data_IF_291450168560
#
_entry.id   IF_291450168560
#
_cell.length_a   1.000
_cell.length_b   1.000
_cell.length_c   1.000
_cell.angle_alpha   90.00
_cell.angle_beta   90.00
_cell.angle_gamma   90.00
#
_symmetry.space_group_name_H-M   'P 1'
#
loop_
_entity.id
_entity.type
_entity.pdbx_description
1 polymer ?
#
# COMPACT_ATOMS: atom_id res chain seq x y z
N UNK A 1 28.31 9.33 -64.31
CA UNK A 1 27.76 7.75 -65.00
C UNK A 1 28.42 6.84 -64.91
N UNK A 2 28.18 5.46 -63.58
CA UNK A 2 28.62 4.44 -63.16
C UNK A 2 28.52 3.61 -63.95
N UNK A 3 30.01 3.08 -64.75
CA UNK A 3 30.66 2.49 -65.84
C UNK A 3 30.15 0.73 -65.21
N UNK A 4 29.22 0.18 -65.72
CA UNK A 4 28.94 -1.52 -65.36
C UNK A 4 30.18 -2.25 -66.04
N UNK A 5 30.95 -1.51 -67.07
CA UNK A 5 32.74 -2.83 -66.93
C UNK A 5 33.33 -1.45 -66.01
N UNK A 6 33.46 -1.95 -64.67
CA UNK A 6 34.57 -1.37 -63.67
C UNK A 6 35.66 -2.32 -63.51
N UNK A 7 37.20 -1.74 -63.76
CA UNK A 7 38.35 -2.48 -64.03
C UNK A 7 38.20 -3.11 -62.86
N UNK A 8 37.73 -2.99 -61.46
CA UNK A 8 37.71 -3.66 -60.04
C UNK A 8 36.87 -4.65 -60.31
N UNK A 9 35.75 -4.98 -61.14
CA UNK A 9 34.94 -6.22 -61.06
C UNK A 9 33.62 -5.93 -60.22
N UNK A 10 32.88 -6.88 -60.26
CA UNK A 10 31.70 -6.25 -58.92
C UNK A 10 30.93 -5.39 -58.80
N UNK A 11 30.63 -4.91 -59.81
CA UNK A 11 29.43 -3.78 -60.04
C UNK A 11 28.40 -4.57 -61.18
N UNK A 12 26.71 -5.05 -60.57
CA UNK A 12 26.04 -5.29 -61.14
C UNK A 12 25.22 -4.40 -61.04
N UNK A 13 24.23 -4.49 -62.35
CA UNK A 13 22.19 -4.15 -61.77
C UNK A 13 21.52 -5.12 -62.56
N UNK A 14 20.69 -5.77 -61.30
CA UNK A 14 19.74 -6.09 -61.67
C UNK A 14 18.13 -5.33 -61.88
N UNK A 15 17.77 -5.54 -63.16
CA UNK A 15 16.57 -4.90 -62.79
C UNK A 15 14.95 -6.46 -63.10
N UNK A 16 14.21 -6.08 -61.93
CA UNK A 16 13.47 -6.82 -61.77
C UNK A 16 12.16 -6.20 -62.88
N UNK A 17 11.35 -7.04 -63.91
CA UNK A 17 10.06 -6.37 -64.01
C UNK A 17 9.02 -7.18 -63.68
N UNK A 18 8.26 -6.37 -62.69
CA UNK A 18 6.64 -7.02 -62.44
C UNK A 18 5.95 -5.48 -62.44
N UNK A 19 4.92 -5.75 -61.92
CA UNK A 19 3.92 -4.35 -61.50
C UNK A 19 4.77 -3.53 -60.81
N UNK A 20 5.33 -3.35 -60.37
CA UNK A 20 6.57 -2.49 -59.82
C UNK A 20 8.16 -2.80 -60.01
N UNK A 21 8.71 -2.04 -61.56
CA UNK A 21 10.34 -2.56 -61.78
C UNK A 21 11.11 -1.90 -60.68
N UNK A 22 11.66 -2.70 -59.68
CA UNK A 22 12.63 -2.54 -59.24
C UNK A 22 14.58 -2.70 -59.86
N UNK A 23 15.16 -1.54 -59.32
CA UNK A 23 16.71 -2.09 -60.29
C UNK A 23 16.90 -1.87 -58.50
N UNK A 24 17.78 -2.92 -58.59
CA UNK A 24 18.89 -2.97 -57.60
C UNK A 24 20.87 -3.08 -58.05
N UNK A 25 21.21 -2.21 -57.54
CA UNK A 25 22.70 -1.60 -57.81
C UNK A 25 23.34 -2.57 -57.11
N UNK A 26 24.22 -3.44 -57.08
CA UNK A 26 25.08 -4.59 -56.75
C UNK A 26 26.79 -3.70 -56.23
N UNK A 27 27.31 -3.61 -55.30
CA UNK A 27 28.95 -3.22 -55.67
C UNK A 27 29.98 -4.30 -54.47
N UNK A 28 30.41 -4.69 -54.95
CA UNK A 28 31.34 -5.50 -54.33
C UNK A 28 32.45 -5.23 -54.02
N UNK A 29 33.15 -5.74 -52.81
CA UNK A 29 34.61 -5.01 -51.93
C UNK A 29 34.96 -3.37 -52.22
N UNK A 30 33.78 -3.05 -51.47
CA UNK A 30 33.74 -1.38 -52.17
C UNK A 30 34.23 -0.67 -51.01
N UNK A 31 35.05 0.20 -51.08
CA UNK A 31 36.19 1.25 -50.56
C UNK A 31 35.59 2.26 -50.03
N UNK A 32 36.51 3.37 -49.28
CA UNK A 32 35.65 4.72 -49.20
C UNK A 32 35.50 5.90 -50.49
N UNK A 33 36.43 5.44 -51.39
CA UNK A 33 36.32 6.49 -52.52
C UNK A 33 34.87 6.38 -53.27
N UNK A 34 34.40 4.47 -53.35
CA UNK A 34 32.69 4.80 -53.79
C UNK A 34 31.98 5.38 -53.04
N UNK A 35 32.48 6.25 -51.98
CA UNK A 35 30.99 7.04 -51.64
C UNK A 35 31.02 7.75 -52.26
N UNK A 36 29.35 8.60 -52.39
CA UNK A 36 29.00 9.60 -52.82
C UNK A 36 27.43 9.88 -53.45
N UNK A 37 27.06 10.69 -53.95
CA UNK A 37 25.52 10.46 -54.56
C UNK A 37 25.20 9.34 -56.09
N UNK A 38 24.27 8.80 -55.37
CA UNK A 38 24.11 7.72 -56.54
C UNK A 38 22.30 7.84 -57.20
N UNK A 39 22.58 8.26 -58.68
CA UNK A 39 21.16 8.72 -58.80
C UNK A 39 20.69 7.60 -59.98
N UNK A 40 19.41 7.31 -59.72
CA UNK A 40 18.56 6.22 -60.40
C UNK A 40 17.92 6.95 -61.68
N UNK A 41 18.15 7.15 -62.80
CA UNK A 41 17.64 7.70 -63.94
C UNK A 41 16.53 7.26 -64.82
N UNK A 42 15.41 6.35 -64.32
CA UNK A 42 14.77 5.28 -65.05
C UNK A 42 14.10 5.83 -66.33
N UNK A 43 14.26 5.61 -67.27
CA UNK A 43 13.46 6.18 -68.34
C UNK A 43 12.03 6.60 -68.50
N UNK A 44 11.34 6.09 -67.54
CA UNK A 44 9.48 6.59 -67.59
C UNK A 44 9.38 7.36 -65.88
N UNK A 45 10.09 7.61 -65.69
CA UNK A 45 9.82 8.07 -63.96
C UNK A 45 11.02 9.01 -63.88
N UNK A 46 10.72 10.06 -62.60
CA UNK A 46 11.38 10.73 -62.20
C UNK A 46 13.12 10.57 -61.61
N UNK A 47 14.37 10.89 -61.83
CA UNK A 47 15.18 10.42 -61.39
C UNK A 47 15.14 10.69 -59.69
N UNK A 48 15.94 9.63 -58.68
CA UNK A 48 16.26 9.63 -57.73
C UNK A 48 17.64 9.48 -57.19
N UNK A 49 17.75 10.12 -56.28
CA UNK A 49 19.24 10.34 -55.67
C UNK A 49 19.42 9.94 -54.28
N UNK A 50 20.19 9.00 -54.06
CA UNK A 50 20.85 8.56 -52.53
C UNK A 50 22.14 8.63 -52.38
N UNK A 51 22.34 9.22 -51.00
CA UNK A 51 23.47 9.71 -50.19
C UNK A 51 24.62 8.16 -49.87
N UNK A 52 25.00 7.94 -51.00
CA UNK A 52 26.20 6.39 -49.91
C UNK A 52 27.21 6.66 -49.20
N UNK A 53 27.52 6.25 -48.27
CA UNK A 53 29.03 6.39 -47.33
C UNK A 53 29.43 5.09 -47.21
N UNK A 54 30.37 4.85 -47.61
CA UNK A 54 31.41 3.78 -46.76
C UNK A 54 31.98 4.07 -45.59
N UNK A 55 32.31 3.15 -45.20
CA UNK A 55 32.76 2.95 -43.92
C UNK A 55 34.41 2.13 -43.75
N UNK A 56 35.27 2.42 -43.76
CA UNK A 56 36.23 1.45 -43.10
C UNK A 56 36.36 0.51 -41.83
N UNK A 57 35.63 -0.58 -41.59
CA UNK A 57 36.06 -1.39 -40.38
C UNK A 57 35.95 -0.05 -39.00
N UNK A 58 34.61 0.15 -38.94
CA UNK A 58 34.22 0.44 -37.63
C UNK A 58 34.38 -0.73 -36.95
N UNK A 59 34.87 -0.97 -35.71
CA UNK A 59 34.82 -1.31 -34.64
C UNK A 59 32.95 -1.53 -34.67
N UNK A 60 32.06 -2.90 -34.31
CA UNK A 60 30.75 -2.32 -34.31
C UNK A 60 30.79 -2.29 -32.48
N UNK A 61 31.04 -0.77 -32.68
CA UNK A 61 30.54 0.19 -31.47
C UNK A 61 29.00 -0.33 -30.90
N UNK A 62 29.34 -1.57 -29.76
CA UNK A 62 28.24 -2.48 -29.86
C UNK A 62 26.93 -1.60 -29.45
N UNK A 63 26.24 -2.33 -30.54
CA UNK A 63 24.78 -1.62 -30.55
C UNK A 63 24.03 -1.98 -29.42
N UNK A 64 24.15 -1.29 -28.62
CA UNK A 64 23.15 -1.99 -26.98
C UNK A 64 22.49 -1.01 -27.34
N UNK A 65 21.45 -1.92 -28.00
CA UNK A 65 19.83 -2.45 -27.92
C UNK A 65 19.88 -2.26 -26.99
N UNK A 66 20.23 -1.93 -25.81
CA UNK A 66 19.84 -1.83 -24.53
C UNK A 66 18.51 -0.09 -24.53
N UNK A 67 17.62 -0.62 -24.87
CA UNK A 67 16.33 0.14 -24.28
C UNK A 67 16.45 0.10 -23.02
N UNK A 68 17.57 0.24 -22.14
CA UNK A 68 17.10 1.26 -20.85
C UNK A 68 16.91 2.78 -21.04
N UNK A 69 15.89 3.15 -20.98
CA UNK A 69 15.84 4.47 -21.16
C UNK A 69 16.58 4.88 -19.64
N UNK A 70 17.71 5.42 -19.90
CA UNK A 70 18.14 6.13 -19.02
C UNK A 70 17.32 7.06 -18.34
N UNK A 71 16.26 6.92 -17.49
CA UNK A 71 15.58 7.70 -17.17
C UNK A 71 17.13 8.21 -16.03
N UNK A 72 17.65 8.97 -16.73
CA UNK A 72 19.36 9.83 -16.18
C UNK A 72 17.94 11.15 -15.02
N UNK A 73 17.47 10.05 -14.03
CA UNK A 73 16.76 11.26 -12.98
C UNK A 73 17.68 12.17 -12.69
N UNK A 74 17.62 13.64 -12.91
CA UNK A 74 18.48 15.01 -12.67
C UNK A 74 18.91 14.23 -11.04
N UNK A 75 20.00 14.61 -10.62
CA UNK A 75 20.71 14.68 -9.15
C UNK A 75 19.34 15.11 -8.08
N UNK A 76 19.17 16.32 -8.68
CA UNK A 76 18.51 16.70 -8.16
C UNK A 76 16.91 16.13 -7.83
N UNK A 77 16.53 15.81 -8.78
CA UNK A 77 15.02 14.58 -8.44
C UNK A 77 15.10 13.80 -7.52
N UNK A 78 16.18 13.13 -7.46
CA UNK A 78 16.34 12.09 -6.26
C UNK A 78 16.64 12.82 -4.64
N UNK A 79 17.42 13.70 -4.72
CA UNK A 79 17.93 14.57 -3.66
C UNK A 79 15.89 15.52 -3.20
N UNK A 80 15.25 15.45 -3.94
CA UNK A 80 14.03 16.04 -3.46
C UNK A 80 13.09 14.85 -3.01
N UNK A 81 13.51 13.92 -4.39
CA UNK A 81 12.92 12.60 -3.20
C UNK A 81 12.91 11.95 -2.15
N UNK A 82 14.11 11.74 -1.73
CA UNK A 82 14.45 11.85 -0.35
C UNK A 82 14.57 12.55 0.59
N UNK A 83 13.95 14.12 0.28
CA UNK A 83 13.95 15.11 1.62
C UNK A 83 12.26 15.32 1.51
N UNK A 84 11.92 15.13 0.69
CA UNK A 84 9.91 14.43 0.62
C UNK A 84 10.04 13.19 1.52
N UNK A 85 10.40 12.14 1.28
CA UNK A 85 10.33 10.94 2.43
C UNK A 85 11.15 11.37 3.84
N UNK A 86 11.83 11.90 3.94
CA UNK A 86 12.61 12.31 5.26
C UNK A 86 11.30 12.91 6.09
N UNK A 87 10.48 14.34 5.32
CA UNK A 87 10.00 14.67 5.53
C UNK A 87 8.22 14.37 5.95
N UNK A 88 8.15 13.55 5.41
CA UNK A 88 7.17 12.40 5.47
C UNK A 88 7.05 11.54 6.88
N UNK A 89 8.56 10.72 6.83
CA UNK A 89 8.78 10.05 7.69
C UNK A 89 8.47 10.76 9.43
N UNK A 90 9.56 11.92 8.95
CA UNK A 90 9.15 13.04 10.51
C UNK A 90 7.86 13.10 10.61
N UNK A 91 6.94 13.94 9.70
CA UNK A 91 5.55 14.15 9.90
C UNK A 91 4.56 12.71 10.45
N UNK A 92 4.96 11.38 9.77
CA UNK A 92 4.39 10.18 10.65
C UNK A 92 4.79 9.96 11.89
N UNK A 93 6.39 10.27 12.38
CA UNK A 93 6.74 9.88 13.46
C UNK A 93 6.31 11.37 14.28
N UNK A 94 6.06 12.20 13.70
CA UNK A 94 5.46 13.20 14.79
C UNK A 94 3.85 13.05 14.82
N UNK A 95 3.22 12.14 14.17
CA UNK A 95 1.31 11.77 14.55
C UNK A 95 1.61 10.90 15.06
N UNK A 96 2.88 9.79 15.15
CA UNK A 96 2.61 8.44 15.94
C UNK A 96 3.13 9.37 17.98
N UNK A 97 3.59 10.24 17.73
CA UNK A 97 3.41 11.07 19.30
C UNK A 97 2.16 12.12 19.37
N UNK A 98 1.30 11.95 18.67
CA UNK A 98 0.20 12.39 18.65
C UNK A 98 -0.96 11.56 19.00
N UNK A 99 -1.06 10.18 18.55
CA UNK A 99 -1.61 9.36 18.59
C UNK A 99 -1.35 8.51 19.95
N UNK A 100 0.10 7.99 20.01
CA UNK A 100 0.46 7.42 21.43
C UNK A 100 0.02 8.57 22.69
N UNK A 101 -0.31 9.87 22.66
CA UNK A 101 -0.38 10.72 23.52
C UNK A 101 -2.27 10.73 24.29
N UNK A 102 -3.04 10.75 22.67
CA UNK A 102 -4.38 10.24 22.86
C UNK A 102 -4.23 8.82 23.55
N UNK A 103 -3.93 8.04 22.66
CA UNK A 103 -4.05 6.24 23.26
C UNK A 103 -3.69 6.27 25.16
N UNK A 104 -2.72 6.75 25.43
CA UNK A 104 -2.26 7.14 26.48
C UNK A 104 -3.30 8.03 27.91
N UNK A 105 -3.80 9.17 27.32
CA UNK A 105 -5.27 10.17 27.56
C UNK A 105 -7.01 8.86 27.71
N UNK A 106 -7.06 8.36 26.01
CA UNK A 106 -7.97 7.38 26.60
C UNK A 106 -8.15 6.22 27.42
N UNK A 107 -6.86 5.34 27.51
CA UNK A 107 -6.59 4.31 28.81
C UNK A 107 -6.70 5.02 30.19
N UNK A 108 -6.15 6.00 30.47
CA UNK A 108 -6.22 6.69 31.75
C UNK A 108 -7.56 7.24 32.05
N UNK A 109 -8.55 7.90 31.12
CA UNK A 109 -9.99 7.94 31.08
C UNK A 109 -10.43 6.85 31.59
N UNK A 110 -10.50 5.43 30.70
CA UNK A 110 -10.95 3.96 30.82
C UNK A 110 -10.73 3.73 32.64
N UNK A 111 -9.60 3.99 32.87
CA UNK A 111 -9.31 3.97 33.95
C UNK A 111 -9.72 4.29 35.52
N UNK A 112 -9.62 5.45 34.92
CA UNK A 112 -10.69 6.63 36.28
C UNK A 112 -12.14 6.11 36.35
N UNK A 113 -12.74 5.91 35.11
CA UNK A 113 -14.08 5.36 35.38
C UNK A 113 -14.39 4.11 35.86
N UNK A 114 -13.73 3.30 35.52
CA UNK A 114 -13.55 1.70 36.15
C UNK A 114 -13.33 1.95 37.80
N UNK A 115 -12.53 2.70 38.22
CA UNK A 115 -12.08 2.90 39.64
C UNK A 115 -13.37 3.75 40.49
N UNK A 116 -14.11 4.49 39.42
CA UNK A 116 -15.18 5.86 39.98
C UNK A 116 -16.04 4.10 40.20
N UNK A 117 -16.72 3.36 38.97
CA UNK A 117 -17.55 2.03 39.29
C UNK A 117 -17.33 1.48 40.38
N UNK A 118 -15.88 1.02 40.50
CA UNK A 118 -15.53 -0.32 41.73
C UNK A 118 -16.04 0.90 43.01
N UNK A 119 -15.16 1.83 43.31
CA UNK A 119 -15.91 2.23 44.66
C UNK A 119 -17.28 2.71 44.95
N UNK A 120 -17.82 3.07 43.78
CA UNK A 120 -19.16 3.02 43.95
C UNK A 120 -20.00 1.85 44.13
N UNK A 121 -19.76 0.44 43.62
CA UNK A 121 -20.16 -0.91 43.97
C UNK A 121 -19.52 -1.49 45.52
N UNK A 122 -18.35 -1.05 45.69
CA UNK A 122 -17.92 -1.23 47.27
C UNK A 122 -18.81 -0.45 48.37
N UNK A 123 -18.97 1.28 48.00
CA UNK A 123 -20.28 2.11 48.92
C UNK A 123 -21.53 1.17 48.69
N UNK A 124 -22.10 0.54 47.93
CA UNK A 124 -23.18 -0.01 47.43
C UNK A 124 -23.63 -1.55 48.23
N UNK A 125 -21.90 -2.03 48.50
CA UNK A 125 -21.98 -3.70 49.29
C UNK A 125 -22.11 -3.22 50.58
N UNK A 126 -21.35 -2.29 51.09
CA UNK A 126 -21.56 -1.85 52.36
C UNK A 126 -22.89 -1.09 52.83
N UNK A 127 -23.48 -0.28 52.28
CA UNK A 127 -24.87 -0.18 52.35
C UNK A 127 -25.99 -1.45 52.82
N UNK A 128 -25.88 -2.37 52.07
CA UNK A 128 -26.25 -3.77 52.08
C UNK A 128 -26.17 -4.40 52.93
N UNK A 129 -24.46 -4.56 53.76
CA UNK A 129 -24.20 -4.53 54.65
C UNK A 129 -24.64 -4.65 56.37
N UNK A 130 -24.43 -2.86 55.88
CA UNK A 130 -25.04 -2.33 57.16
C UNK A 130 -26.53 -2.35 57.69
N UNK A 131 -27.50 -2.41 56.17
CA UNK A 131 -28.74 -3.13 56.58
C UNK A 131 -28.93 -3.99 57.12
N UNK A 132 -28.60 -4.97 56.18
CA UNK A 132 -28.76 -6.58 57.14
C UNK A 132 -28.45 -6.45 58.21
N UNK A 133 -26.60 -6.12 58.85
CA UNK A 133 -26.55 -5.82 60.27
C UNK A 133 -27.63 -5.09 61.41
N UNK A 134 -28.41 -4.18 60.67
CA UNK A 134 -29.40 -3.92 60.73
C UNK A 134 -30.59 -4.13 61.76
N UNK A 135 -31.07 -4.90 60.00
CA UNK A 135 -31.94 -6.52 60.57
C UNK A 135 -31.99 -7.19 61.41
N UNK A 136 -30.57 -7.82 61.48
CA UNK A 136 -30.13 -8.65 62.05
C UNK A 136 -29.84 -8.39 64.14
N UNK A 137 -29.51 -7.17 63.76
CA UNK A 137 -29.83 -6.39 65.40
C UNK A 137 -31.08 -6.64 65.86
N UNK A 138 -31.65 -6.22 64.78
CA UNK A 138 -33.35 -6.21 65.33
C UNK A 138 -34.19 -7.62 66.04
N UNK A 139 -33.45 -8.53 64.93
CA UNK A 139 -33.63 -10.03 65.08
C UNK A 139 -33.16 -10.12 66.44
N UNK A 140 -32.15 -10.21 66.40
CA UNK A 140 -31.56 -10.26 68.24
C UNK A 140 -32.20 -9.48 69.17
N UNK A 141 -32.50 -8.39 68.91
CA UNK A 141 -32.73 -7.73 70.15
C UNK A 141 -34.63 -8.08 70.32
N UNK A 142 -35.31 -8.70 69.54
CA UNK A 142 -36.40 -9.38 69.29
C UNK A 142 -36.28 -10.76 70.14
N UNK A 143 -35.06 -11.69 69.86
CA UNK A 143 -35.08 -12.78 70.12
C UNK A 143 -34.66 -12.64 71.54
N UNK A 144 -33.93 -11.62 72.09
CA UNK A 144 -33.84 -11.74 73.58
C UNK A 144 -35.04 -10.93 74.23
N UNK A 145 -35.86 -10.18 73.71
CA UNK A 145 -37.10 -10.01 74.18
C UNK A 145 -38.18 -11.56 74.31
N UNK A 146 -37.67 -12.11 73.38
CA UNK A 146 -38.48 -13.46 73.42
C UNK A 146 -37.94 -14.74 74.56
N UNK A 147 -36.63 -14.12 75.05
CA UNK A 147 -36.04 -15.08 76.11
C UNK A 147 -36.14 -15.19 77.14
N UNK A 148 -37.30 -14.05 77.70
CA UNK A 148 -37.69 -13.43 78.99
C UNK A 148 -38.78 -13.52 79.64
N UNK A 149 -40.10 -14.21 78.32
CA UNK A 149 -41.00 -15.14 78.36
C UNK A 149 -40.78 -16.56 78.49
N UNK A 150 -40.54 -16.98 79.53
CA UNK A 150 -41.14 -18.58 79.95
C UNK A 150 -42.07 -18.50 80.93
N UNK A 151 -43.09 -18.40 79.78
CA UNK A 151 -44.20 -19.65 79.84
C UNK A 151 -44.92 -19.59 78.43
N UNK A 152 -43.98 -20.84 77.71
CA UNK A 152 -44.90 -21.82 77.44
C UNK A 152 -45.81 -21.21 75.75
N UNK A 153 -45.03 -21.34 74.82
CA UNK A 153 -45.36 -22.03 73.89
C UNK A 153 -44.36 -21.31 72.44
N UNK A 154 -44.13 -22.06 71.28
CA UNK A 154 -43.31 -21.91 69.96
C UNK A 154 -43.55 -21.02 68.99
N UNK A 155 -42.55 -20.42 68.60
CA UNK A 155 -42.76 -19.16 67.47
C UNK A 155 -43.69 -19.62 66.10
N UNK A 156 -44.49 -20.17 66.10
CA UNK A 156 -44.81 -19.88 64.84
C UNK A 156 -44.68 -19.00 63.84
N UNK A 157 -43.27 -18.58 63.18
CA UNK A 157 -43.20 -17.50 62.27
C UNK A 157 -43.77 -17.74 60.75
N UNK A 158 -45.15 -17.74 60.49
CA UNK A 158 -45.94 -17.48 59.33
C UNK A 158 -44.85 -17.05 57.97
N UNK A 159 -44.58 -18.12 57.21
CA UNK A 159 -44.03 -18.44 55.94
C UNK A 159 -45.37 -17.61 55.30
N UNK A 160 -45.55 -16.89 54.87
CA UNK A 160 -46.63 -16.38 53.65
C UNK A 160 -46.18 -16.76 52.45
N UNK A 161 -46.55 -17.56 52.07
CA UNK A 161 -46.84 -17.94 51.09
C UNK A 161 -47.95 -18.06 50.42
N UNK A 162 -48.10 -17.14 49.36
CA UNK A 162 -49.47 -17.11 48.73
C UNK A 162 -49.18 -17.84 47.37
N UNK A 163 -49.82 -18.71 48.07
CA UNK A 163 -50.51 -19.97 47.19
C UNK A 163 -51.92 -19.77 47.01
N UNK A 164 -52.22 -18.94 45.84
CA UNK A 164 -53.65 -18.88 45.31
C UNK A 164 -53.83 -19.49 44.37
N UNK A 165 -55.35 -20.27 45.02
CA UNK A 165 -56.22 -21.29 43.95
C UNK A 165 -57.36 -21.79 44.84
N UNK A 166 -58.46 -22.49 44.55
CA UNK A 166 -59.38 -21.39 43.59
C UNK A 166 -61.24 -21.37 43.85
N UNK A 167 -61.96 -20.85 43.65
CA UNK A 167 -63.54 -21.02 43.51
C UNK A 167 -64.47 -21.59 44.66
N UNK A 168 -65.08 -20.91 44.64
CA UNK A 168 -66.42 -21.01 44.34
C UNK A 168 -67.51 -19.99 43.94
#
# INVERSE_FOLDING_TARGET
>A
VINFDSPRGGISLVTEKGILTTSRLLVQKAIQSDSGFYTCTPSNANPTTVRVHIVDGEHPAAMHHGGAIQLQVPSCLLMLALTFGILTLHYYRQQSNLLERIRWRKGTIKSIITIKRQRQQQRQRQRQQLQQNHLDKQQRNSNSNCFDTKRTQPCLLGHRTNLELPVT
#
